data_IF_489415002246
#
_entry.id   IF_489415002246
#
_cell.length_a   1.000
_cell.length_b   1.000
_cell.length_c   1.000
_cell.angle_alpha   90.00
_cell.angle_beta   90.00
_cell.angle_gamma   90.00
#
_symmetry.space_group_name_H-M   'P 1'
#
loop_
_entity.id
_entity.type
_entity.pdbx_description
1 polymer ?
#
# COMPACT_ATOMS: atom_id res chain seq x y z
N UNK A 1 2.74 -10.86 16.46
CA UNK A 1 1.97 -9.38 16.35
C UNK A 1 2.92 -8.58 15.91
N UNK A 2 4.36 -8.19 16.15
CA UNK A 2 5.25 -7.05 15.68
C UNK A 2 4.95 -7.81 14.53
N UNK A 3 5.38 -8.72 13.65
CA UNK A 3 5.56 -8.80 12.48
C UNK A 3 4.30 -8.58 11.22
N UNK A 4 3.02 -9.03 12.19
CA UNK A 4 1.91 -8.25 11.46
C UNK A 4 1.95 -6.83 11.41
N UNK A 5 1.79 -6.14 12.60
CA UNK A 5 2.29 -4.54 12.68
C UNK A 5 3.41 -3.92 11.59
N UNK A 6 4.15 -4.61 11.81
CA UNK A 6 5.42 -3.96 10.55
C UNK A 6 4.74 -4.58 8.97
N UNK A 7 4.38 -5.40 8.63
CA UNK A 7 4.03 -5.79 7.50
C UNK A 7 2.31 -4.85 6.96
N UNK A 8 1.71 -4.67 7.82
CA UNK A 8 0.38 -3.87 8.01
C UNK A 8 1.00 -2.34 7.45
N UNK A 9 1.86 -2.05 8.12
CA UNK A 9 2.35 -0.57 8.28
C UNK A 9 3.48 -0.60 7.09
N UNK A 10 4.17 -1.49 6.41
CA UNK A 10 4.34 -1.26 5.48
C UNK A 10 3.84 -1.59 4.49
N UNK A 11 2.22 -1.86 4.30
CA UNK A 11 1.20 -1.75 2.99
C UNK A 11 1.81 -3.19 2.17
N UNK A 12 2.35 -4.37 3.03
CA UNK A 12 2.32 -5.38 2.29
C UNK A 12 0.86 -6.17 1.98
N UNK A 13 0.25 -6.07 3.10
CA UNK A 13 -1.11 -7.15 3.24
C UNK A 13 -2.65 -6.35 2.22
N UNK A 14 -2.14 -5.13 1.81
CA UNK A 14 -2.98 -4.57 0.65
C UNK A 14 -3.11 -4.83 -0.71
N UNK A 15 -4.69 -4.60 -1.02
CA UNK A 15 -4.48 -5.46 -2.27
C UNK A 15 -4.93 -4.20 -3.10
N UNK A 16 -5.18 -2.89 -2.73
CA UNK A 16 -5.60 -1.50 -3.00
C UNK A 16 -4.81 -0.53 -3.17
N UNK A 17 -4.05 0.15 -4.44
CA UNK A 17 -3.50 0.90 -4.36
C UNK A 17 -3.85 2.64 -3.68
N UNK A 18 -2.61 3.37 -3.10
CA UNK A 18 -2.86 4.33 -2.31
C UNK A 18 -2.56 3.95 -0.74
N UNK A 19 -1.79 2.99 -0.21
CA UNK A 19 -1.73 2.80 1.20
C UNK A 19 -0.15 3.78 1.65
N UNK A 20 0.18 4.60 1.24
CA UNK A 20 0.85 5.67 2.38
C UNK A 20 0.02 5.87 3.49
N UNK A 21 -1.26 5.67 2.77
CA UNK A 21 -2.54 5.69 4.63
C UNK A 21 -2.74 5.08 5.47
N UNK A 22 -2.46 3.86 5.56
CA UNK A 22 -2.55 2.42 6.50
C UNK A 22 -1.17 2.50 7.52
N UNK A 23 -0.30 3.17 7.02
CA UNK A 23 1.00 3.77 7.97
C UNK A 23 0.84 4.56 8.67
N UNK A 24 -0.16 5.67 8.09
CA UNK A 24 -0.45 7.20 8.74
C UNK A 24 -1.76 7.00 9.82
N UNK A 25 -2.80 6.04 9.06
CA UNK A 25 -3.67 5.14 10.20
C UNK A 25 -3.34 4.85 11.59
N UNK A 26 -2.30 3.87 11.26
CA UNK A 26 -2.06 3.44 12.38
C UNK A 26 -0.75 3.99 13.30
N UNK A 27 -0.02 4.51 12.50
CA UNK A 27 0.66 5.84 13.55
C UNK A 27 -0.16 6.75 14.25
N UNK A 28 -1.64 7.41 13.64
CA UNK A 28 -2.82 7.92 14.05
C UNK A 28 -2.91 7.50 15.22
N UNK A 29 -3.67 6.28 14.69
CA UNK A 29 -4.08 5.28 16.47
C UNK A 29 -3.21 5.34 17.16
N UNK A 30 -1.79 5.15 17.34
CA UNK A 30 -0.88 5.00 18.38
C UNK A 30 -1.03 6.33 19.50
N UNK A 31 -1.06 7.00 18.66
CA UNK A 31 -0.35 8.59 18.96
C UNK A 31 -1.75 8.75 20.25
N UNK A 32 -2.93 8.82 19.32
CA UNK A 32 -4.09 9.07 20.40
C UNK A 32 -4.42 8.06 21.41
N UNK A 33 -3.94 7.02 21.02
CA UNK A 33 -3.85 5.57 22.70
C UNK A 33 -2.90 6.02 23.32
N UNK A 34 -1.93 6.50 22.93
CA UNK A 34 -0.49 6.89 23.89
C UNK A 34 -1.45 8.52 24.18
N UNK A 35 -1.41 9.47 23.73
CA UNK A 35 -1.95 10.64 24.50
C UNK A 35 -3.22 10.31 25.02
N UNK A 36 -4.07 9.10 25.35
CA UNK A 36 -5.09 8.89 26.49
C UNK A 36 -4.54 7.61 27.32
N UNK A 37 -3.58 7.60 27.28
CA UNK A 37 -2.61 7.03 28.62
C UNK A 37 -2.87 5.65 28.30
N UNK A 38 -3.64 5.07 27.42
CA UNK A 38 -3.84 3.50 27.25
C UNK A 38 -2.25 3.12 26.56
N UNK A 39 -1.01 3.37 26.66
CA UNK A 39 -0.16 2.54 26.17
C UNK A 39 1.09 2.53 27.11
N UNK A 40 1.27 1.32 27.39
CA UNK A 40 2.69 1.40 28.23
C UNK A 40 3.57 1.06 27.92
N UNK A 41 4.45 0.94 28.59
CA UNK A 41 6.33 0.52 27.90
C UNK A 41 5.81 -0.48 27.08
N UNK A 42 5.57 -1.55 27.34
CA UNK A 42 5.77 -2.68 26.41
C UNK A 42 4.76 -2.33 24.64
N UNK A 43 3.96 -1.73 24.78
CA UNK A 43 2.97 -1.32 23.59
C UNK A 43 3.46 -0.44 22.41
N UNK A 44 4.51 0.95 23.62
CA UNK A 44 5.05 1.89 23.07
C UNK A 44 6.35 1.43 22.44
N UNK A 45 7.05 0.36 22.90
CA UNK A 45 8.04 -0.50 21.65
C UNK A 45 7.63 -1.24 21.20
N UNK A 46 6.47 -1.54 21.40
CA UNK A 46 6.12 -2.53 20.24
C UNK A 46 5.79 -1.95 19.32
N UNK A 47 4.89 -0.89 19.21
CA UNK A 47 4.74 0.13 18.06
C UNK A 47 6.68 1.05 17.76
N UNK A 48 7.25 1.49 18.23
CA UNK A 48 8.16 2.02 17.78
C UNK A 48 9.21 1.29 16.78
N UNK A 49 9.04 -0.24 17.39
CA UNK A 49 10.14 -1.14 16.62
C UNK A 49 9.27 -1.95 15.60
N UNK A 50 8.04 -1.70 15.26
CA UNK A 50 6.72 -1.99 14.10
C UNK A 50 7.42 -0.79 13.08
N UNK A 51 7.01 0.76 13.33
CA UNK A 51 7.03 1.54 12.36
C UNK A 51 8.80 1.55 11.78
N UNK A 52 9.84 1.06 13.01
CA UNK A 52 11.24 0.93 12.08
C UNK A 52 11.32 0.28 11.62
N UNK A 53 10.71 -1.07 11.52
CA UNK A 53 11.04 -2.20 10.46
C UNK A 53 10.02 -1.46 9.40
N UNK A 54 9.14 -1.41 9.77
CA UNK A 54 8.08 -0.78 8.12
C UNK A 54 8.66 0.01 7.92
N UNK A 55 9.48 1.25 7.60
CA UNK A 55 10.23 1.94 7.34
C UNK A 55 11.77 1.32 6.80
N UNK A 56 12.11 0.39 7.31
CA UNK A 56 13.11 -0.20 6.88
C UNK A 56 12.60 -1.15 5.32
N UNK A 57 11.38 -1.53 5.92
CA UNK A 57 10.99 -2.58 4.45
C UNK A 57 10.77 -1.47 3.58
N UNK A 58 9.95 -0.75 3.58
CA UNK A 58 9.68 0.03 2.33
C UNK A 58 10.89 0.82 1.60
N UNK A 59 12.11 1.15 2.27
CA UNK A 59 12.99 1.71 1.77
C UNK A 59 14.24 0.01 1.01
N UNK A 60 13.92 -1.07 1.76
CA UNK A 60 15.01 -2.04 1.35
C UNK A 60 14.52 -2.97 0.22
N UNK A 61 13.01 -2.90 -0.06
CA UNK A 61 12.22 -4.07 -0.44
C UNK A 61 11.78 -3.51 -1.68
N UNK A 62 11.27 -2.28 -1.86
CA UNK A 62 10.51 -1.35 -2.60
C UNK A 62 9.54 -2.42 -3.35
N UNK A 63 8.40 -2.80 -1.49
CA UNK A 63 7.15 -3.78 -1.79
C UNK A 63 6.11 -2.57 -2.56
N UNK A 64 6.44 -1.61 -2.50
CA UNK A 64 5.24 -0.62 -2.43
C UNK A 64 5.22 -0.20 -4.28
N UNK A 65 6.41 -0.29 -5.28
CA UNK A 65 6.28 -0.25 -6.46
C UNK A 65 5.59 -1.92 -7.09
N UNK A 66 5.58 -2.94 -6.49
CA UNK A 66 5.27 -4.37 -6.82
C UNK A 66 3.84 -4.44 -6.55
N UNK A 67 2.94 -3.48 -6.05
CA UNK A 67 1.78 -3.98 -5.92
C UNK A 67 0.28 -2.61 -6.99
N UNK A 68 0.81 -3.16 -7.72
CA UNK A 68 0.50 -2.22 -8.93
C UNK A 68 -1.02 -3.12 -9.67
N UNK A 69 -2.34 -2.36 -9.52
CA UNK A 69 -3.33 -2.90 -10.10
C UNK A 69 -3.41 -2.15 -11.49
N UNK A 70 -4.61 -2.94 -12.45
CA UNK A 70 -4.37 -2.13 -13.85
C UNK A 70 -4.91 -0.70 -13.90
N UNK A 71 -5.54 -0.48 -13.38
CA UNK A 71 -6.03 1.01 -13.40
C UNK A 71 -4.82 1.97 -13.11
N UNK A 72 -3.69 1.72 -12.25
CA UNK A 72 -2.37 1.95 -11.47
C UNK A 72 -1.76 2.24 -13.14
N UNK A 73 -1.31 1.39 -14.02
CA UNK A 73 -0.37 0.94 -14.42
C UNK A 73 -1.28 2.05 -16.00
N UNK A 74 -2.13 1.42 -16.23
CA UNK A 74 -2.98 2.15 -17.34
C UNK A 74 -2.84 4.18 -17.04
N UNK A 75 -3.00 4.49 -15.66
CA UNK A 75 -2.65 5.93 -15.91
C UNK A 75 -0.93 6.37 -15.68
N UNK A 76 -0.33 5.13 -15.37
CA UNK A 76 1.36 5.35 -15.02
C UNK A 76 1.64 5.29 -16.80
N UNK A 77 1.16 4.56 -17.28
CA UNK A 77 1.61 4.59 -18.55
C UNK A 77 1.06 5.76 -19.13
N UNK A 78 0.02 6.37 -19.34
CA UNK A 78 -0.76 7.44 -19.91
C UNK A 78 0.26 8.79 -19.71
N UNK A 79 0.48 8.83 -18.65
CA UNK A 79 1.54 10.11 -18.19
C UNK A 79 2.65 9.67 -18.66
N UNK A 80 3.67 8.79 -18.45
CA UNK A 80 4.92 8.42 -19.51
C UNK A 80 4.98 8.81 -20.68
N UNK A 81 3.33 8.27 -21.78
CA UNK A 81 3.58 8.55 -23.13
C UNK A 81 2.81 9.86 -23.44
N UNK A 82 1.68 10.91 -22.88
CA UNK A 82 1.42 11.94 -22.92
C UNK A 82 2.29 13.05 -21.47
N UNK A 83 3.39 13.65 -21.58
CA UNK A 83 4.32 14.26 -20.51
C UNK A 83 3.33 15.45 -19.93
N UNK A 84 2.53 15.94 -20.53
CA UNK A 84 1.79 17.07 -20.29
C UNK A 84 -0.03 16.79 -20.40
N UNK A 85 -0.37 15.64 -19.85
CA UNK A 85 -1.73 15.11 -19.56
C UNK A 85 -2.24 15.88 -18.91
N UNK A 86 -3.14 17.21 -19.46
CA UNK A 86 -3.79 17.89 -18.89
C UNK A 86 -4.98 17.53 -18.51
N UNK A 87 -5.72 17.87 -17.54
CA UNK A 87 -7.17 17.26 -16.90
C UNK A 87 -8.51 17.29 -17.93
N UNK A 88 -8.88 18.76 -17.94
CA UNK A 88 -9.09 18.89 -19.29
C UNK A 88 -9.85 18.52 -20.74
N UNK A 89 -8.41 17.89 -21.09
CA UNK A 89 -7.77 17.13 -22.21
C UNK A 89 -7.84 15.87 -21.88
N UNK A 90 -8.18 15.39 -20.41
CA UNK A 90 -8.32 13.82 -20.19
C UNK A 90 -9.37 12.96 -19.93
N UNK A 91 -10.00 12.19 -20.36
CA UNK A 91 -11.05 11.44 -20.69
C UNK A 91 -11.53 10.38 -19.69
N UNK A 92 -12.22 9.52 -19.14
CA UNK A 92 -12.54 7.89 -18.73
C UNK A 92 -13.67 7.83 -18.74
N UNK A 93 -14.14 6.27 -19.98
CA UNK A 93 -15.45 6.13 -20.35
C UNK A 93 -16.07 4.77 -19.31
N UNK A 94 -17.01 5.54 -18.62
CA UNK A 94 -17.31 4.09 -17.67
C UNK A 94 -17.48 5.12 -16.08
N UNK A 95 -18.68 3.94 -15.42
CA UNK A 95 -18.97 4.67 -13.85
C UNK A 95 -18.97 3.33 -13.13
N UNK A 96 -17.85 2.29 -13.47
CA UNK A 96 -18.09 1.19 -12.49
C UNK A 96 -16.68 1.31 -11.56
N UNK A 97 -16.40 0.31 -10.75
CA UNK A 97 -15.24 0.17 -9.79
C UNK A 97 -13.81 0.25 -10.70
N UNK A 98 -13.29 0.54 -12.03
CA UNK A 98 -12.52 0.64 -12.93
C UNK A 98 -12.07 1.94 -13.01
N UNK A 99 -13.48 2.32 -13.89
CA UNK A 99 -13.33 4.38 -13.80
C UNK A 99 -13.48 4.81 -12.55
N UNK A 100 -13.71 4.27 -11.29
CA UNK A 100 -13.45 4.88 -9.78
C UNK A 100 -11.84 4.97 -9.65
N UNK A 101 -11.51 3.95 -9.47
CA UNK A 101 -10.25 3.10 -9.60
C UNK A 101 -9.39 4.13 -10.45
N UNK A 102 -9.20 4.87 -11.59
CA UNK A 102 -8.80 5.66 -12.57
C UNK A 102 -8.80 6.75 -12.15
N UNK A 103 -9.70 7.57 -11.87
CA UNK A 103 -9.88 8.70 -11.29
C UNK A 103 -9.66 8.99 -10.08
N UNK A 104 -9.48 8.03 -8.87
CA UNK A 104 -8.86 7.89 -7.77
C UNK A 104 -7.06 8.02 -7.99
N UNK A 105 -6.29 7.28 -9.33
CA UNK A 105 -4.98 7.03 -9.52
C UNK A 105 -4.53 8.42 -10.56
N UNK A 106 -5.77 9.16 -11.29
CA UNK A 106 -5.24 10.28 -11.64
C UNK A 106 -5.12 11.41 -10.91
N UNK A 107 -5.31 11.77 -9.50
CA UNK A 107 -5.59 12.53 -8.83
C UNK A 107 -5.91 13.40 -8.86
N UNK A 108 -6.53 14.04 -9.89
CA UNK A 108 -7.05 15.64 -10.46
C UNK A 108 -8.29 15.62 -10.63
N UNK A 109 -8.59 17.11 -10.65
CA UNK A 109 -9.67 17.39 -10.68
C UNK A 109 -10.10 18.21 -11.90
N UNK A 110 -11.35 18.12 -12.93
CA UNK A 110 -11.40 18.69 -14.53
C UNK A 110 -11.59 17.70 -15.38
N UNK A 111 -11.59 16.13 -14.98
CA UNK A 111 -11.42 14.51 -16.00
C UNK A 111 -12.94 14.51 -16.52
N UNK A 112 -12.89 14.36 -17.90
CA UNK A 112 -14.48 14.19 -18.05
C UNK A 112 -14.44 12.63 -17.97
N UNK A 113 -15.89 12.64 -17.51
CA UNK A 113 -16.04 11.10 -17.25
C UNK A 113 -17.26 10.55 -18.34
N UNK A 114 -17.11 9.78 -19.03
CA UNK A 114 -18.35 9.67 -19.72
C UNK A 114 -19.07 8.38 -19.42
N UNK A 115 -20.70 8.74 -19.47
CA UNK A 115 -21.90 7.36 -19.23
C UNK A 115 -22.63 7.57 -19.94
N UNK A 116 -23.65 6.31 -19.19
CA UNK A 116 -25.00 6.39 -19.55
C UNK A 116 -25.95 6.30 -18.23
N UNK A 117 -25.48 6.56 -17.29
CA UNK A 117 -26.59 6.40 -16.04
C UNK A 117 -25.79 8.14 -15.60
N UNK A 118 -26.42 8.82 -15.37
CA UNK A 118 -26.40 10.19 -14.81
C UNK A 118 -26.09 10.32 -13.22
N UNK A 119 -26.73 9.94 -12.55
CA UNK A 119 -26.73 9.76 -11.29
C UNK A 119 -25.07 9.02 -10.74
N UNK A 120 -24.80 8.11 -11.70
CA UNK A 120 -23.69 8.03 -11.30
C UNK A 120 -22.73 8.93 -11.76
N UNK A 121 -22.38 9.35 -12.65
CA UNK A 121 -21.85 10.01 -13.09
C UNK A 121 -21.73 11.22 -12.31
N UNK A 122 -22.85 12.04 -11.75
CA UNK A 122 -22.48 12.87 -10.46
C UNK A 122 -22.34 12.99 -9.56
N UNK A 123 -22.31 11.17 -8.92
CA UNK A 123 -21.62 10.62 -7.77
C UNK A 123 -19.85 10.74 -7.90
N UNK A 124 -19.52 10.23 -9.21
CA UNK A 124 -17.92 10.36 -9.77
C UNK A 124 -17.57 12.33 -9.37
N UNK A 125 -18.51 13.40 -10.16
CA UNK A 125 -18.09 14.41 -9.76
C UNK A 125 -17.73 14.85 -8.84
N UNK A 126 -18.95 14.78 -8.31
CA UNK A 126 -19.02 15.53 -6.44
C UNK A 126 -17.60 14.08 -5.78
N UNK A 127 -17.02 13.50 -5.95
CA UNK A 127 -16.25 12.45 -4.97
C UNK A 127 -15.00 13.68 -5.65
N UNK A 128 -14.37 13.15 -6.49
CA UNK A 128 -13.46 13.32 -7.85
C UNK A 128 -13.06 14.68 -7.84
N UNK A 129 -13.87 15.44 -8.01
CA UNK A 129 -13.94 16.73 -9.03
C UNK A 129 -13.95 16.44 -10.69
N UNK A 130 -14.28 15.60 -10.75
CA UNK A 130 -14.67 14.97 -12.44
C UNK A 130 -16.02 15.75 -13.23
N UNK A 131 -16.01 16.10 -14.72
CA UNK A 131 -16.65 17.02 -15.03
C UNK A 131 -17.67 15.76 -16.00
N UNK A 132 -18.74 15.39 -15.19
CA UNK A 132 -19.49 14.21 -15.46
C UNK A 132 -20.27 14.75 -16.89
N UNK A 133 -20.62 13.75 -18.10
CA UNK A 133 -20.62 14.01 -19.46
C UNK A 133 -21.53 13.01 -20.16
N UNK A 134 -22.25 12.94 -20.60
CA UNK A 134 -23.78 11.65 -21.36
C UNK A 134 -22.51 11.04 -22.07
N UNK A 135 -22.15 9.72 -22.51
CA UNK A 135 -21.90 9.00 -23.13
C UNK A 135 -21.57 9.51 -25.13
N UNK A 136 -23.31 9.95 -25.15
CA UNK A 136 -23.59 10.40 -26.83
C UNK A 136 -22.67 11.33 -27.03
N UNK A 137 -22.31 12.23 -26.39
CA UNK A 137 -21.29 13.45 -26.79
C UNK A 137 -19.55 13.22 -27.14
N UNK A 138 -19.65 11.96 -26.59
CA UNK A 138 -18.60 11.62 -26.40
C UNK A 138 -17.48 11.32 -28.39
N UNK A 139 -18.55 11.20 -29.38
CA UNK A 139 -18.05 11.44 -30.48
C UNK A 139 -17.67 13.17 -30.94
N UNK A 140 -18.38 13.72 -30.40
CA UNK A 140 -18.31 15.57 -30.53
C UNK A 140 -17.02 15.53 -29.77
N UNK A 141 -16.72 15.25 -28.50
CA UNK A 141 -15.72 15.57 -27.71
C UNK A 141 -14.40 15.19 -28.45
N UNK A 142 -14.38 13.95 -28.60
CA UNK A 142 -13.04 12.69 -28.81
C UNK A 142 -12.01 13.89 -29.31
N UNK A 143 -11.98 14.82 -30.34
CA UNK A 143 -10.98 15.51 -30.75
C UNK A 143 -10.20 16.55 -29.99
N UNK A 144 -11.20 16.72 -28.52
CA UNK A 144 -10.55 17.57 -27.52
C UNK A 144 -9.49 16.72 -26.30
N UNK A 145 -9.63 15.89 -26.81
CA UNK A 145 -9.02 14.58 -25.75
C UNK A 145 -7.55 14.32 -26.18
N UNK A 146 -6.49 14.62 -25.27
CA UNK A 146 -5.23 13.37 -25.55
C UNK A 146 -5.02 12.20 -24.69
N UNK A 147 -6.07 11.69 -24.21
CA UNK A 147 -5.99 10.36 -23.17
C UNK A 147 -7.17 9.91 -23.54
N UNK A 148 -7.62 8.98 -23.52
CA UNK A 148 -8.92 8.34 -23.30
C UNK A 148 -9.01 7.14 -22.29
N UNK A 149 -9.24 6.68 -21.35
CA UNK A 149 -9.40 5.59 -20.54
C UNK A 149 -10.79 4.92 -21.07
N UNK A 150 -10.89 3.85 -21.16
CA UNK A 150 -12.13 2.86 -21.65
C UNK A 150 -12.19 1.73 -20.10
N UNK A 151 -13.39 1.95 -18.94
CA UNK A 151 -13.43 0.77 -18.33
C UNK A 151 -14.71 0.75 -17.99
N UNK A 152 -14.96 -0.05 -19.24
CA UNK A 152 -17.09 -0.59 -19.11
C UNK A 152 -17.08 -1.94 -19.37
N UNK A 153 -18.37 -2.30 -18.56
CA UNK A 153 -18.94 -4.15 -18.74
C UNK A 153 -19.84 -3.96 -19.91
N UNK A 154 -19.35 -3.19 -20.76
CA UNK A 154 -20.44 -3.26 -21.88
C UNK A 154 -19.88 -4.93 -23.30
N UNK A 155 -20.71 -5.51 -23.35
CA UNK A 155 -20.40 -6.72 -24.41
C UNK A 155 -20.06 -6.08 -25.80
N UNK A 156 -20.49 -5.11 -26.43
CA UNK A 156 -19.46 -4.72 -27.47
C UNK A 156 -18.93 -3.26 -27.29
N UNK A 157 -18.01 -3.48 -28.49
CA UNK A 157 -16.96 -2.24 -28.84
C UNK A 157 -17.87 -0.93 -28.73
N UNK A 158 -17.68 0.50 -27.85
CA UNK A 158 -17.86 1.65 -27.48
C UNK A 158 -17.30 2.37 -28.69
N UNK A 159 -16.35 2.41 -28.77
CA UNK A 159 -15.31 2.86 -29.86
C UNK A 159 -14.62 2.10 -30.88
N UNK A 160 -15.56 2.46 -32.11
CA UNK A 160 -15.56 1.84 -33.50
C UNK A 160 -14.33 2.62 -34.37
N UNK A 161 -13.78 1.79 -35.20
CA UNK A 161 -12.94 2.54 -36.30
C UNK A 161 -13.47 3.69 -36.97
N UNK A 162 -14.59 3.16 -37.19
CA UNK A 162 -15.29 4.35 -38.23
C UNK A 162 -15.67 5.77 -37.38
N UNK A 163 -16.18 5.65 -36.32
CA UNK A 163 -16.58 6.40 -35.19
C UNK A 163 -15.16 7.39 -35.13
N UNK A 164 -14.03 6.83 -34.89
CA UNK A 164 -12.98 7.62 -34.40
C UNK A 164 -12.73 8.19 -35.25
N UNK A 165 -12.12 7.75 -36.49
CA UNK A 165 -12.05 8.35 -38.33
C UNK A 165 -12.81 9.46 -38.25
N UNK A 166 -14.24 9.33 -37.79
CA UNK A 166 -14.95 10.22 -38.39
C UNK A 166 -14.96 11.82 -37.47
N UNK A 167 -14.41 11.57 -35.72
CA UNK A 167 -15.08 12.29 -35.26
C UNK A 167 -13.15 12.97 -35.24
N UNK A 168 -11.76 12.24 -34.98
CA UNK A 168 -10.89 12.73 -34.66
C UNK A 168 -10.22 12.95 -35.81
N UNK A 169 -9.38 14.52 -35.69
CA UNK A 169 -8.88 15.36 -36.85
C UNK A 169 -7.48 15.63 -36.52
N UNK A 170 -6.99 14.54 -36.07
CA UNK A 170 -5.17 14.65 -35.22
C UNK A 170 -5.20 15.35 -34.34
N UNK A 171 -3.72 15.04 -33.75
CA UNK A 171 -3.15 16.21 -32.51
C UNK A 171 -2.53 14.89 -31.65
N UNK A 172 -2.75 13.56 -32.09
CA UNK A 172 -2.42 12.42 -30.66
C UNK A 172 -3.33 11.91 -29.73
N UNK A 173 -3.98 10.85 -30.19
CA UNK A 173 -4.93 10.14 -28.49
C UNK A 173 -4.26 8.93 -28.84
N UNK A 174 -4.15 9.06 -27.10
CA UNK A 174 -3.62 7.92 -26.52
C UNK A 174 -4.87 6.88 -25.95
N UNK A 175 -5.44 5.76 -26.12
CA UNK A 175 -6.88 5.18 -26.00
C UNK A 175 -6.41 4.21 -24.93
N UNK A 176 -6.52 4.07 -23.89
CA UNK A 176 -6.52 2.99 -22.99
C UNK A 176 -7.16 2.09 -22.13
N UNK A 177 -7.85 1.20 -22.75
CA UNK A 177 -8.84 -0.21 -23.16
C UNK A 177 -8.79 -0.75 -21.80
N UNK A 178 -9.15 -0.62 -20.19
CA UNK A 178 -8.69 -1.43 -19.66
C UNK A 178 -10.28 -2.70 -19.05
N UNK A 179 -10.70 -2.22 -20.77
CA UNK A 179 -12.48 -3.18 -20.63
C UNK A 179 -12.05 -4.97 -20.60
N UNK A 180 -12.98 -5.66 -20.27
CA UNK A 180 -12.98 -6.88 -20.53
C UNK A 180 -14.28 -7.75 -20.35
N UNK A 181 -15.25 -8.17 -21.72
CA UNK A 181 -14.57 -7.54 -23.25
C UNK A 181 -14.06 -6.41 -23.71
N UNK A 182 -13.06 -6.21 -24.33
CA UNK A 182 -12.71 -5.26 -24.96
C UNK A 182 -13.75 -3.94 -25.56
N UNK A 183 -13.50 -2.57 -25.26
CA UNK A 183 -14.82 -1.73 -25.39
C UNK A 183 -14.44 -0.61 -26.62
N UNK A 184 -12.86 -1.13 -26.99
CA UNK A 184 -12.74 -0.08 -28.22
C UNK A 184 -11.81 -1.32 -29.59
N UNK A 185 -12.42 -1.00 -30.41
CA UNK A 185 -12.02 -2.13 -31.59
C UNK A 185 -10.35 -1.58 -31.72
N UNK A 186 -9.73 -3.14 -32.30
CA UNK A 186 -8.39 -3.26 -32.96
C UNK A 186 -7.96 -2.11 -33.74
N UNK A 187 -9.00 -2.10 -34.61
CA UNK A 187 -8.77 -0.95 -35.97
C UNK A 187 -8.67 0.39 -35.57
N UNK A 188 -9.33 0.65 -34.49
CA UNK A 188 -8.99 2.05 -34.17
C UNK A 188 -7.66 2.82 -33.82
N UNK A 189 -6.47 1.85 -33.59
CA UNK A 189 -5.30 2.01 -33.67
C UNK A 189 -4.80 2.25 -34.97
N UNK A 190 -5.66 2.01 -35.79
CA UNK A 190 -5.31 2.45 -37.49
C UNK A 190 -5.36 3.40 -38.08
N UNK A 191 -5.89 4.20 -37.08
CA UNK A 191 -6.62 5.68 -37.37
C UNK A 191 -5.13 6.49 -37.00
N UNK A 192 -5.12 7.92 -37.64
CA UNK A 192 -3.48 8.08 -37.95
C UNK A 192 -3.85 8.96 -36.57
N UNK A 193 -2.70 8.98 -36.24
CA UNK A 193 -2.14 9.83 -34.51
C UNK A 193 -3.41 9.22 -33.22
N UNK A 194 -3.56 8.10 -33.59
CA UNK A 194 -4.18 7.24 -32.24
C UNK A 194 -3.46 5.97 -31.89
N UNK A 195 -2.96 6.09 -30.83
CA UNK A 195 -2.53 4.98 -30.03
C UNK A 195 -3.51 4.23 -29.21
N UNK A 196 -3.64 2.88 -29.41
CA UNK A 196 -4.74 2.52 -28.22
C UNK A 196 -3.60 1.10 -27.58
N UNK A 197 -3.66 1.26 -26.12
CA UNK A 197 -3.11 0.39 -25.02
C UNK A 197 -4.10 -0.99 -24.43
N UNK A 198 -4.48 -2.47 -24.91
CA UNK A 198 -5.27 -2.86 -24.24
C UNK A 198 -4.93 -3.95 -22.90
N UNK A 199 -6.05 -4.04 -21.97
CA UNK A 199 -5.84 -5.07 -20.33
C UNK A 199 -4.92 -5.78 -20.83
N UNK A 200 -4.33 -6.24 -21.92
CA UNK A 200 -3.44 -7.69 -22.06
C UNK A 200 -2.21 -7.02 -21.97
N UNK A 201 -2.09 -6.11 -22.46
CA UNK A 201 -0.21 -5.32 -22.58
C UNK A 201 -0.55 -5.29 -21.19
N UNK A 202 -1.55 -4.32 -20.16
CA UNK A 202 -0.93 -4.22 -18.58
C UNK A 202 -1.06 -5.29 -18.24
N UNK A 203 -1.41 -6.30 -18.50
CA UNK A 203 -1.61 -7.50 -17.52
C UNK A 203 -0.39 -8.41 -17.54
N UNK A 204 0.59 -8.19 -18.44
CA UNK A 204 1.89 -8.80 -18.78
C UNK A 204 2.77 -8.27 -17.65
N UNK A 205 2.55 -6.52 -17.75
CA UNK A 205 3.69 -5.63 -16.81
C UNK A 205 2.57 -5.98 -15.45
N UNK A 206 1.61 -6.14 -15.33
CA UNK A 206 1.21 -6.64 -13.62
C UNK A 206 1.24 -7.98 -13.50
N UNK A 207 1.45 -8.67 -13.89
CA UNK A 207 2.61 -10.01 -13.59
C UNK A 207 3.47 -10.13 -13.47
N UNK A 208 4.59 -9.67 -14.39
CA UNK A 208 6.03 -9.22 -13.66
C UNK A 208 5.87 -8.40 -12.40
N UNK A 209 5.35 -7.28 -11.87
CA UNK A 209 5.05 -6.50 -10.71
C UNK A 209 4.85 -7.69 -10.03
N UNK A 210 3.40 -8.43 -9.84
CA UNK A 210 3.03 -9.66 -9.25
C UNK A 210 4.25 -10.51 -8.52
N UNK A 211 4.93 -10.85 -9.84
CA UNK A 211 6.23 -12.06 -9.42
C UNK A 211 7.46 -11.28 -8.60
N UNK A 212 7.48 -9.62 -8.88
CA UNK A 212 8.68 -9.14 -8.12
C UNK A 212 7.90 -8.96 -6.50
N UNK A 213 6.72 -9.11 -6.71
CA UNK A 213 5.97 -8.44 -4.86
C UNK A 213 6.31 -10.18 -3.83
N UNK A 214 6.22 -11.30 -5.05
CA UNK A 214 6.51 -12.28 -3.69
C UNK A 214 7.75 -12.25 -3.13
N UNK A 215 8.63 -11.76 -4.13
CA UNK A 215 10.00 -12.15 -4.07
C UNK A 215 10.65 -10.86 -2.56
N UNK A 216 9.81 -9.76 -3.17
CA UNK A 216 9.85 -8.40 -2.33
C UNK A 216 9.32 -8.63 -1.06
N UNK A 217 8.11 -9.79 -0.78
CA UNK A 217 7.66 -9.77 0.57
C UNK A 217 8.04 -10.59 1.61
N UNK A 218 8.39 -11.77 0.77
CA UNK A 218 9.81 -12.71 1.82
C UNK A 218 10.58 -12.02 2.01
N UNK A 219 11.68 -11.09 1.32
CA UNK A 219 12.18 -9.79 2.30
C UNK A 219 11.88 -8.88 3.00
N UNK A 220 10.40 -8.14 3.23
CA UNK A 220 10.13 -7.66 4.10
C UNK A 220 9.59 -8.56 5.54
N UNK A 221 9.33 -10.00 5.07
CA UNK A 221 9.03 -11.11 6.59
C UNK A 221 10.48 -10.90 7.39
N UNK A 222 11.37 -11.24 5.96
CA UNK A 222 12.84 -11.68 6.51
C UNK A 222 13.08 -10.31 7.88
N UNK A 223 12.78 -8.56 7.46
CA UNK A 223 13.09 -7.74 7.85
C UNK A 223 12.36 -7.35 9.31
N UNK A 224 10.74 -7.78 9.39
CA UNK A 224 9.83 -8.31 9.82
C UNK A 224 10.14 -8.68 11.08
N UNK A 225 10.26 -10.25 10.80
CA UNK A 225 10.92 -11.59 11.41
C UNK A 225 12.29 -10.82 12.46
N UNK A 226 13.10 -10.40 12.05
CA UNK A 226 14.39 -10.33 12.54
C UNK A 226 13.66 -8.76 13.81
N UNK A 227 13.55 -8.19 13.71
CA UNK A 227 12.88 -6.77 14.35
C UNK A 227 11.97 -7.14 15.20
N UNK A 228 11.44 -8.20 15.66
CA UNK A 228 10.31 -9.39 15.57
C UNK A 228 11.17 -10.14 16.93
N UNK A 229 12.59 -10.81 16.86
CA UNK A 229 13.42 -11.18 17.26
C UNK A 229 14.02 -10.43 18.73
N UNK A 230 14.22 -9.41 17.97
CA UNK A 230 15.28 -8.35 18.82
C UNK A 230 14.23 -7.56 19.75
N UNK A 231 12.97 -7.25 19.52
CA UNK A 231 11.71 -7.05 20.54
C UNK A 231 11.29 -8.33 21.92
N UNK A 232 11.46 -9.75 21.62
CA UNK A 232 11.21 -10.51 22.28
C UNK A 232 12.87 -10.51 23.38
N UNK A 233 13.54 -10.29 22.66
CA UNK A 233 14.77 -10.53 23.54
C UNK A 233 14.80 -9.24 24.42
N UNK A 234 14.11 -8.09 24.00
CA UNK A 234 14.13 -7.11 24.89
C UNK A 234 12.95 -7.19 25.84
N UNK A 235 12.39 -8.06 25.66
CA UNK A 235 10.91 -8.15 26.67
C UNK A 235 10.91 -9.27 27.40
N UNK A 236 12.15 -10.23 27.29
CA UNK A 236 12.64 -11.43 28.16
C UNK A 236 13.83 -10.67 28.99
N UNK A 237 13.90 -9.81 28.86
CA UNK A 237 15.07 -8.72 29.65
C UNK A 237 14.38 -7.80 30.18
N UNK A 238 13.39 -7.57 30.67
CA UNK A 238 12.21 -7.18 31.30
C UNK A 238 12.07 -8.05 32.66
N UNK A 239 11.88 -9.50 32.40
CA UNK A 239 11.19 -10.23 32.52
C UNK A 239 12.26 -10.40 34.38
N UNK A 240 13.44 -10.90 33.17
CA UNK A 240 14.77 -11.21 34.43
C UNK A 240 14.75 -9.90 35.43
N UNK A 241 14.52 -8.80 34.74
CA UNK A 241 14.79 -7.40 35.74
C UNK A 241 13.76 -7.52 37.17
N UNK A 242 12.98 -7.77 36.43
CA UNK A 242 11.29 -7.87 37.63
C UNK A 242 11.56 -9.14 38.60
N UNK A 243 12.16 -10.30 38.03
CA UNK A 243 12.66 -11.25 38.85
C UNK A 243 13.56 -11.00 40.34
N UNK A 244 15.06 -10.15 39.61
CA UNK A 244 15.98 -9.76 40.10
C UNK A 244 15.45 -8.29 41.15
N UNK A 245 14.69 -7.48 40.82
CA UNK A 245 14.15 -6.77 41.84
C UNK A 245 13.02 -7.25 43.12
N UNK A 246 12.65 -8.35 42.46
CA UNK A 246 11.56 -9.43 43.21
C UNK A 246 12.20 -10.03 44.03
N UNK A 247 13.72 -10.57 43.90
CA UNK A 247 14.87 -10.62 44.53
C UNK A 247 15.25 -10.25 45.41
N UNK A 248 15.61 -8.82 45.19
CA UNK A 248 16.17 -8.16 46.15
C UNK A 248 15.80 -7.34 46.93
N UNK A 249 14.04 -7.15 46.64
CA UNK A 249 13.25 -6.84 47.67
C UNK A 249 12.93 -7.87 48.95
N UNK A 250 12.85 -9.25 48.08
CA UNK A 250 13.04 -10.45 49.54
C UNK A 250 14.16 -9.84 50.25
N UNK A 251 15.21 -9.64 49.68
CA UNK A 251 16.18 -9.46 50.62
C UNK A 251 16.62 -8.49 51.41
N UNK A 252 15.84 -7.76 50.91
CA UNK A 252 15.43 -5.75 51.70
C UNK A 252 14.67 -6.53 53.33
N UNK A 253 15.14 -6.68 54.43
CA UNK A 253 14.51 -7.27 55.74
C UNK A 253 15.61 -8.71 56.16
N UNK A 254 16.21 -9.28 54.97
CA UNK A 254 16.96 -10.58 56.06
C UNK A 254 18.27 -10.15 56.81
N UNK A 255 18.42 -10.75 57.41
CA UNK A 255 19.97 -10.59 58.34
C UNK A 255 21.26 -10.52 57.54
N UNK A 256 22.31 -10.09 57.35
CA UNK A 256 23.35 -10.46 56.42
C UNK A 256 23.71 -11.45 56.30
N UNK A 257 23.93 -12.15 57.63
CA UNK A 257 24.16 -13.31 57.92
C UNK A 257 23.73 -14.91 57.33
N UNK A 258 21.96 -14.61 57.42
CA UNK A 258 21.40 -15.08 57.03
C UNK A 258 21.47 -15.46 55.48
N UNK A 259 21.60 -14.47 54.82
CA UNK A 259 21.37 -13.95 53.33
C UNK A 259 22.72 -15.15 52.42
N UNK A 260 24.06 -14.56 53.29
CA UNK A 260 25.34 -15.04 52.69
C UNK A 260 24.93 -16.59 53.09
N UNK A 261 24.37 -17.11 53.88
CA UNK A 261 24.43 -18.58 53.94
C UNK A 261 23.55 -19.27 53.25
N UNK A 262 22.26 -18.87 52.95
CA UNK A 262 20.98 -18.99 51.84
C UNK A 262 21.80 -18.96 50.41
N UNK A 263 22.48 -18.04 50.13
CA UNK A 263 22.65 -17.76 48.89
C UNK A 263 23.88 -18.90 49.12
N UNK A 264 24.58 -18.73 49.30
CA UNK A 264 25.98 -19.98 49.37
C UNK A 264 25.39 -21.58 48.75
N UNK A 265 24.74 -21.85 49.75
CA UNK A 265 23.42 -23.29 49.02
C UNK A 265 23.02 -22.98 47.99
N UNK A 266 22.45 -22.13 47.83
CA UNK A 266 21.73 -22.15 46.16
C UNK A 266 22.53 -22.17 45.60
N UNK A 267 23.42 -21.32 45.14
CA UNK A 267 24.79 -21.29 44.28
C UNK A 267 25.76 -22.47 44.15
N UNK A 268 25.90 -23.33 45.28
CA UNK A 268 26.14 -24.69 45.21
C UNK A 268 25.40 -25.68 44.49
N UNK A 269 24.18 -25.46 44.45
CA UNK A 269 22.84 -26.49 44.13
C UNK A 269 22.87 -26.05 42.25
N UNK A 270 22.60 -24.97 41.95
CA UNK A 270 22.69 -24.85 40.69
C UNK A 270 23.89 -23.59 39.91
N UNK A 271 24.14 -24.55 39.44
CA UNK A 271 25.20 -24.30 37.96
C UNK A 271 24.66 -23.08 37.47
N UNK A 272 23.14 -23.11 37.02
CA UNK A 272 23.03 -21.82 36.16
C UNK A 272 22.44 -20.52 36.92
N UNK A 273 22.45 -20.60 38.10
CA UNK A 273 21.72 -19.29 39.03
C UNK A 273 23.41 -18.66 39.10
N UNK A 274 24.81 -19.51 39.48
CA UNK A 274 26.05 -18.91 39.51
C UNK A 274 26.80 -18.30 38.30
N UNK A 275 26.40 -18.83 37.50
CA UNK A 275 26.68 -17.74 36.05
C UNK A 275 25.80 -16.47 35.41
N UNK A 276 24.52 -16.74 35.94
CA UNK A 276 23.94 -15.62 35.67
C UNK A 276 23.93 -14.69 36.46
N UNK A 277 24.71 -14.83 38.17
CA UNK A 277 25.05 -13.88 38.91
C UNK A 277 26.26 -13.21 38.50
N UNK A 278 27.52 -14.14 37.86
CA UNK A 278 28.51 -13.70 37.36
C UNK A 278 28.67 -12.72 36.28
N UNK A 279 27.60 -12.66 35.48
CA UNK A 279 27.18 -11.91 34.45
C UNK A 279 26.55 -10.66 34.38
N UNK A 280 25.86 -10.76 35.82
CA UNK A 280 25.16 -9.34 36.43
C UNK A 280 26.12 -8.55 36.90
N UNK A 281 27.10 -9.18 37.94
CA UNK A 281 28.13 -8.37 38.45
C UNK A 281 29.26 -8.44 37.86
N UNK A 282 29.81 -8.85 37.02
CA UNK A 282 31.08 -8.80 35.85
C UNK A 282 32.09 -9.51 36.68
N UNK A 283 31.61 -10.36 37.42
CA UNK A 283 32.92 -11.16 38.16
C UNK A 283 33.10 -12.43 37.20
#
# INVERSE_FOLDING_TARGET
MLKHLALVASGCDSLALGEVQIAHQVRKAYEEAKAAGRVGKILSRLFESGFKASKEIRSRTGIQEASVSIPHLAVQLAREKVPEMAPERTGVVGTGEMAELILRNLGVEGVRVFGRNLERLRLLGERYGAVPVQIDRLEELLGELRVLFVATSSPEPILTKEMVARAFRGGGLLIVDVSVPRNVEEAVGEVEGVECVFTDDLREVAEEHARMKAERLRQAEEIAEREAEEFWKWYESLEVEDIVKAFFRKLEGTPPKKLLREAVLKLKESKELAHAFRELFGL
#
